data_IF_946702143246
#
_entry.id   IF_946702143246
#
_cell.length_a   1.000
_cell.length_b   1.000
_cell.length_c   1.000
_cell.angle_alpha   90.00
_cell.angle_beta   90.00
_cell.angle_gamma   90.00
#
_symmetry.space_group_name_H-M   'P 1'
#
loop_
_entity.id
_entity.type
_entity.pdbx_description
1 polymer ?
#
# COMPACT_ATOMS: atom_id res chain seq x y z
N UNK A 1 -12.42 -6.43 5.28
CA UNK A 1 -13.48 -7.73 6.25
C UNK A 1 -12.36 -7.42 7.58
N UNK A 2 -12.97 -7.53 8.56
CA UNK A 2 -12.50 -7.24 10.01
C UNK A 2 -12.30 -8.46 10.77
N UNK A 3 -11.18 -8.77 12.04
CA UNK A 3 -10.98 -10.13 12.56
C UNK A 3 -12.38 -10.92 12.87
N UNK A 4 -13.43 -10.43 13.43
CA UNK A 4 -14.62 -10.95 13.56
C UNK A 4 -15.27 -11.19 12.66
N UNK A 5 -15.47 -10.80 11.84
CA UNK A 5 -16.05 -11.15 10.24
C UNK A 5 -15.19 -12.62 9.95
N UNK A 6 -13.67 -12.55 9.77
CA UNK A 6 -13.20 -13.48 9.58
C UNK A 6 -13.45 -14.85 10.10
N UNK A 7 -13.49 -14.61 11.59
CA UNK A 7 -13.86 -15.86 12.37
C UNK A 7 -15.21 -16.38 12.33
N UNK A 8 -15.96 -15.67 12.13
CA UNK A 8 -17.31 -15.63 12.39
C UNK A 8 -17.65 -16.78 10.17
N UNK A 9 -17.09 -16.35 9.35
CA UNK A 9 -16.68 -16.91 8.39
C UNK A 9 -15.90 -18.29 8.15
N UNK A 10 -15.31 -18.36 8.94
CA UNK A 10 -14.22 -19.34 9.06
C UNK A 10 -15.00 -20.57 9.71
N UNK A 11 -15.68 -20.16 11.02
CA UNK A 11 -16.15 -21.04 12.24
C UNK A 11 -17.48 -21.71 11.08
N UNK A 12 -18.41 -20.69 10.10
CA UNK A 12 -19.40 -21.38 9.29
C UNK A 12 -18.44 -22.73 8.07
N UNK A 13 -17.29 -21.90 7.17
CA UNK A 13 -16.95 -22.90 6.37
C UNK A 13 -16.49 -24.33 7.43
N UNK A 14 -16.19 -24.04 8.55
CA UNK A 14 -15.54 -25.45 9.24
C UNK A 14 -16.75 -26.68 9.59
N UNK A 15 -17.64 -25.95 9.52
CA UNK A 15 -19.14 -26.69 10.23
C UNK A 15 -19.45 -27.17 8.97
N UNK A 16 -19.19 -26.50 7.76
CA UNK A 16 -19.08 -27.65 6.14
C UNK A 16 -18.33 -29.10 5.97
N UNK A 17 -17.09 -28.86 6.62
CA UNK A 17 -16.00 -29.98 6.56
C UNK A 17 -16.26 -31.05 7.23
N UNK A 18 -15.82 -31.90 7.08
CA UNK A 18 -15.81 -33.59 7.72
C UNK A 18 -14.49 -33.73 8.14
N UNK A 19 -14.45 -34.37 9.59
CA UNK A 19 -13.11 -34.39 10.10
C UNK A 19 -12.95 -33.61 11.86
N UNK A 20 -11.59 -34.08 12.41
CA UNK A 20 -11.93 -33.08 13.38
C UNK A 20 -12.01 -32.12 13.64
N UNK A 21 -12.08 -31.19 14.27
CA UNK A 21 -12.76 -29.75 14.58
C UNK A 21 -11.35 -28.82 14.43
N UNK A 22 -10.33 -29.21 15.38
CA UNK A 22 -9.61 -28.23 15.58
C UNK A 22 -8.71 -28.40 13.71
N UNK A 23 -8.51 -29.45 13.33
CA UNK A 23 -8.04 -29.71 11.24
C UNK A 23 -8.74 -28.65 10.93
N UNK A 24 -10.33 -28.74 10.93
CA UNK A 24 -11.29 -28.15 9.87
C UNK A 24 -11.34 -26.34 10.13
N UNK A 25 -10.99 -25.65 11.77
CA UNK A 25 -10.73 -24.88 11.77
C UNK A 25 -9.62 -24.18 11.20
N UNK A 26 -8.41 -24.84 11.26
CA UNK A 26 -7.34 -24.43 10.75
C UNK A 26 -7.16 -24.27 9.51
N UNK A 27 -7.80 -24.84 8.38
CA UNK A 27 -7.88 -25.31 7.17
C UNK A 27 -8.95 -23.51 6.57
N UNK A 28 -10.31 -23.83 7.52
CA UNK A 28 -10.85 -22.75 7.05
C UNK A 28 -10.32 -21.68 7.42
N UNK A 29 -9.75 -21.41 8.63
CA UNK A 29 -9.09 -20.25 8.93
C UNK A 29 -7.93 -19.80 7.42
N UNK A 30 -7.38 -20.63 7.21
CA UNK A 30 -6.17 -20.12 6.41
C UNK A 30 -6.82 -20.18 4.61
N UNK A 31 -8.20 -20.64 4.13
CA UNK A 31 -9.33 -20.43 2.96
C UNK A 31 -9.40 -19.18 3.53
N UNK A 32 -10.05 -18.53 4.39
CA UNK A 32 -11.00 -17.42 4.80
C UNK A 32 -10.11 -15.79 4.21
N UNK A 33 -8.37 -16.62 5.15
CA UNK A 33 -7.26 -15.39 5.45
C UNK A 33 -6.73 -15.55 3.75
N UNK A 34 -7.04 -16.38 3.06
CA UNK A 34 -6.25 -16.32 1.54
C UNK A 34 -7.08 -15.65 0.83
N UNK A 35 -8.79 -15.76 1.25
CA UNK A 35 -9.56 -15.10 0.20
C UNK A 35 -9.50 -13.20 0.49
N UNK A 36 -9.20 -13.01 1.87
CA UNK A 36 -9.55 -11.89 1.94
C UNK A 36 -8.09 -11.07 1.70
N UNK A 37 -6.73 -11.85 1.48
CA UNK A 37 -5.56 -11.66 0.93
C UNK A 37 -6.19 -11.87 -0.27
N UNK A 38 -6.68 -12.53 -1.15
CA UNK A 38 -6.71 -12.28 -2.92
C UNK A 38 -7.85 -10.98 -2.81
N UNK A 39 -8.80 -10.59 -2.05
CA UNK A 39 -9.51 -9.66 -2.07
C UNK A 39 -9.07 -8.08 -2.03
N UNK A 40 -7.60 -8.44 -0.96
CA UNK A 40 -6.99 -7.34 -1.01
C UNK A 40 -5.65 -7.19 -2.26
N UNK A 41 -6.15 -7.87 -2.85
CA UNK A 41 -4.93 -7.73 -4.16
C UNK A 41 -5.75 -6.77 -4.94
N UNK A 42 -5.15 -5.80 -4.60
CA UNK A 42 -5.40 -4.95 -5.22
C UNK A 42 -4.51 -5.31 -7.03
N UNK A 43 -5.78 -5.13 -7.89
CA UNK A 43 -5.40 -5.34 -9.31
C UNK A 43 -3.97 -4.61 -9.88
N UNK A 44 -2.99 -4.45 -9.63
CA UNK A 44 -1.99 -4.10 -9.88
C UNK A 44 -1.63 -3.97 -11.60
N UNK A 45 -1.70 -3.00 -12.05
CA UNK A 45 -1.19 -3.24 -13.37
C UNK A 45 0.36 -3.94 -13.95
N UNK A 46 0.41 -4.49 -14.69
CA UNK A 46 1.53 -5.15 -15.57
C UNK A 46 2.28 -4.20 -16.04
N UNK A 47 3.63 -4.53 -15.26
CA UNK A 47 4.83 -4.16 -15.49
C UNK A 47 5.12 -3.83 -17.21
N UNK A 48 5.73 -2.70 -17.97
CA UNK A 48 6.20 -2.50 -18.88
C UNK A 48 7.55 -2.25 -18.68
N UNK A 49 8.37 -3.46 -19.46
CA UNK A 49 10.09 -3.21 -19.36
C UNK A 49 10.45 -4.07 -19.82
N UNK A 50 11.92 -4.28 -19.61
CA UNK A 50 12.50 -5.74 -20.10
C UNK A 50 12.23 -6.97 -18.84
N UNK A 51 12.50 -7.91 -19.19
CA UNK A 51 12.26 -9.69 -18.43
C UNK A 51 12.60 -9.03 -16.80
N UNK A 52 13.73 -8.61 -17.09
CA UNK A 52 14.50 -8.51 -16.03
C UNK A 52 14.13 -7.65 -15.15
N UNK A 53 14.01 -6.07 -15.50
CA UNK A 53 13.51 -4.74 -14.83
C UNK A 53 12.01 -5.24 -14.42
N UNK A 54 11.35 -5.69 -15.36
CA UNK A 54 10.02 -6.42 -14.62
C UNK A 54 9.88 -7.34 -13.30
N UNK A 55 10.62 -8.21 -13.11
CA UNK A 55 11.28 -9.33 -12.18
C UNK A 55 11.43 -8.07 -10.82
N UNK A 56 12.52 -7.41 -11.45
CA UNK A 56 13.47 -6.56 -10.21
C UNK A 56 12.01 -5.85 -9.34
N UNK A 57 11.03 -5.10 -10.87
CA UNK A 57 10.35 -4.16 -9.83
C UNK A 57 9.14 -4.64 -9.31
N UNK A 58 8.92 -6.12 -10.06
CA UNK A 58 7.67 -7.10 -8.83
C UNK A 58 8.27 -7.12 -7.77
N UNK A 59 9.28 -7.37 -7.11
CA UNK A 59 9.93 -7.74 -6.14
C UNK A 59 10.18 -6.76 -5.41
N UNK A 60 10.25 -5.57 -6.06
CA UNK A 60 10.08 -4.21 -5.06
C UNK A 60 8.76 -3.58 -4.93
N UNK A 61 7.99 -4.08 -6.10
CA UNK A 61 6.19 -3.74 -5.09
C UNK A 61 5.63 -4.44 -4.45
N UNK A 62 6.26 -5.61 -4.17
CA UNK A 62 5.62 -6.91 -3.25
C UNK A 62 6.17 -6.13 -1.84
N UNK A 63 7.55 -5.69 -1.61
CA UNK A 63 7.63 -5.69 -0.40
C UNK A 63 7.92 -4.16 -0.04
N UNK A 64 7.55 -2.56 -1.00
CA UNK A 64 7.04 -1.45 -0.77
C UNK A 64 5.67 -1.35 -0.48
N UNK A 65 4.54 -1.50 -1.77
CA UNK A 65 3.34 -1.41 -1.19
C UNK A 65 2.76 -1.72 -0.03
N UNK A 66 2.77 -2.90 0.59
CA UNK A 66 2.43 -3.06 2.50
C UNK A 66 2.88 -1.80 3.14
N UNK A 67 4.30 -1.45 2.84
CA UNK A 67 4.66 -0.49 3.55
C UNK A 67 4.15 0.64 3.78
N UNK A 68 4.22 1.49 2.23
CA UNK A 68 3.68 2.67 1.66
C UNK A 68 1.90 2.60 2.56
N UNK A 69 0.88 1.45 2.06
CA UNK A 69 -0.17 1.51 2.94
C UNK A 69 -0.56 1.43 4.29
N UNK A 70 0.36 0.43 4.96
CA UNK A 70 0.42 0.76 6.32
C UNK A 70 0.50 2.12 6.70
N UNK A 71 1.48 3.16 6.25
CA UNK A 71 1.44 4.20 6.54
C UNK A 71 0.54 5.32 6.37
N UNK A 72 -0.25 5.24 4.84
CA UNK A 72 -1.81 5.77 4.65
C UNK A 72 -2.29 5.52 5.21
N UNK A 73 -2.67 4.31 6.15
CA UNK A 73 -3.55 3.85 7.05
C UNK A 73 -3.51 4.66 8.04
N UNK A 74 -2.26 4.58 8.77
CA UNK A 74 -2.10 5.72 9.73
C UNK A 74 -2.35 6.77 9.81
N UNK A 75 -1.57 7.68 8.89
CA UNK A 75 -1.92 8.93 8.51
C UNK A 75 -3.59 9.10 8.77
N UNK A 76 -4.60 8.66 7.62
CA UNK A 76 -5.94 9.20 7.68
C UNK A 76 -6.20 8.41 8.70
N UNK A 77 -5.99 7.91 10.14
CA UNK A 77 -6.03 7.27 11.51
C UNK A 77 -5.83 8.96 12.05
N UNK A 78 -4.76 9.36 12.01
CA UNK A 78 -4.87 10.95 12.69
C UNK A 78 -5.28 11.98 12.02
N UNK A 79 -5.41 11.64 10.71
CA UNK A 79 -6.37 12.93 10.27
C UNK A 79 -7.75 12.70 11.09
N UNK A 80 -8.07 11.66 10.99
CA UNK A 80 -9.66 11.14 11.91
C UNK A 80 -9.89 11.74 13.14
N UNK A 81 -8.34 11.47 13.85
CA UNK A 81 -8.28 11.88 15.27
C UNK A 81 -8.31 13.32 15.55
N UNK A 82 -8.22 14.28 14.39
CA UNK A 82 -7.85 16.02 14.70
C UNK A 82 -6.29 15.61 15.10
N UNK A 83 -5.06 14.70 15.01
CA UNK A 83 -3.90 14.60 15.44
C UNK A 83 -3.24 15.67 14.34
N UNK A 84 -3.87 15.94 13.03
CA UNK A 84 -2.91 16.48 12.14
C UNK A 84 -4.04 17.62 11.78
N UNK A 85 -3.58 18.81 11.50
CA UNK A 85 -4.10 19.92 11.53
C UNK A 85 -5.35 20.37 12.39
N UNK A 86 -4.99 20.16 13.42
CA UNK A 86 -5.87 20.57 15.06
C UNK A 86 -6.57 22.04 14.74
N UNK A 87 -5.78 22.85 13.78
CA UNK A 87 -6.58 24.32 13.50
C UNK A 87 -6.81 24.23 12.81
N UNK A 88 -7.82 23.07 11.30
CA UNK A 88 -8.19 22.84 10.47
C UNK A 88 -9.63 22.47 11.27
N UNK A 89 -10.88 22.64 9.56
CA UNK A 89 -11.99 22.28 10.07
C UNK A 89 -12.15 20.54 9.77
N UNK A 90 -13.24 19.59 9.72
CA UNK A 90 -13.37 18.81 9.31
C UNK A 90 -13.30 18.43 7.84
N UNK A 91 -13.83 19.21 7.44
CA UNK A 91 -14.01 19.28 6.02
C UNK A 91 -12.77 19.64 5.10
N UNK A 92 -11.53 20.43 5.73
CA UNK A 92 -10.12 20.50 5.27
C UNK A 92 -9.64 18.82 5.51
N UNK A 93 -9.55 18.18 6.76
CA UNK A 93 -9.22 16.60 7.10
C UNK A 93 -9.92 15.54 6.23
N UNK A 94 -10.73 15.49 6.22
CA UNK A 94 -11.76 14.72 5.10
C UNK A 94 -11.34 15.14 3.64
N UNK A 95 -11.22 16.08 2.80
CA UNK A 95 -10.50 16.39 1.79
C UNK A 95 -8.68 16.06 2.11
N UNK A 96 -7.71 16.09 2.59
CA UNK A 96 -6.32 16.03 3.21
C UNK A 96 -6.98 13.97 2.52
N UNK A 97 -7.33 13.16 3.52
CA UNK A 97 -7.80 12.33 3.70
C UNK A 97 -7.81 11.63 2.11
N UNK A 98 -9.12 12.10 0.63
CA UNK A 98 -9.26 11.72 -0.28
C UNK A 98 -7.99 12.21 -1.06
N UNK A 99 -7.37 13.11 -1.07
CA UNK A 99 -6.17 13.49 -1.92
C UNK A 99 -4.80 12.69 -1.31
N UNK A 100 -4.71 11.91 -0.27
CA UNK A 100 -3.87 11.04 0.04
C UNK A 100 -4.17 9.83 -0.27
N UNK A 101 -5.85 8.74 -0.09
CA UNK A 101 -6.01 7.99 -0.85
C UNK A 101 -5.93 8.04 -2.80
N UNK A 102 -6.02 9.21 -2.94
CA UNK A 102 -6.15 9.07 -4.31
C UNK A 102 -4.28 9.49 -5.01
N UNK A 103 -3.15 9.60 -4.30
CA UNK A 103 -1.88 9.94 -4.23
C UNK A 103 -1.60 8.71 -4.26
N UNK A 104 -1.71 7.46 -3.28
CA UNK A 104 -1.32 6.29 -2.79
C UNK A 104 -1.98 5.31 -3.73
N UNK A 105 -3.05 5.63 -4.75
CA UNK A 105 -3.79 5.03 -5.66
C UNK A 105 -2.90 5.30 -6.87
N UNK A 106 -2.67 6.38 -6.97
CA UNK A 106 -1.72 7.16 -8.54
C UNK A 106 -0.32 6.10 -8.14
N UNK A 107 0.38 6.10 -7.41
CA UNK A 107 1.50 5.44 -7.16
C UNK A 107 1.44 4.31 -6.99
N UNK A 108 0.67 3.21 -7.00
CA UNK A 108 0.78 1.68 -7.13
C UNK A 108 0.21 1.28 -8.56
N UNK A 109 -0.47 2.32 -9.10
CA UNK A 109 -0.94 1.95 -10.71
C UNK A 109 0.64 2.72 -11.71
N UNK A 110 1.44 2.74 -11.33
CA UNK A 110 2.45 3.58 -12.00
C UNK A 110 2.58 2.09 -12.66
N UNK A 111 2.86 1.86 -14.16
CA UNK A 111 2.83 0.50 -14.66
C UNK A 111 4.33 0.50 -15.50
N UNK A 112 5.49 1.41 -15.46
CA UNK A 112 6.90 1.43 -15.76
C UNK A 112 7.79 0.49 -14.95
N UNK A 113 8.38 -0.21 -15.03
CA UNK A 113 9.35 -0.40 -14.50
C UNK A 113 10.37 -0.09 -13.66
N UNK A 114 11.05 0.51 -14.36
CA UNK A 114 12.19 1.46 -14.35
C UNK A 114 11.85 2.90 -13.39
N UNK A 115 10.59 3.28 -13.25
CA UNK A 115 9.63 4.11 -12.01
C UNK A 115 9.97 3.33 -10.58
N UNK A 116 9.69 1.97 -10.56
CA UNK A 116 9.79 1.06 -9.39
C UNK A 116 11.44 0.71 -8.62
N UNK A 117 12.23 0.93 -9.75
CA UNK A 117 13.35 0.31 -9.56
C UNK A 117 14.19 2.09 -9.22
N UNK A 118 14.16 3.13 -9.90
CA UNK A 118 14.59 4.35 -9.81
C UNK A 118 13.98 5.04 -8.54
N UNK A 119 12.72 5.00 -7.98
CA UNK A 119 12.11 5.07 -7.06
C UNK A 119 12.83 4.17 -5.68
N UNK A 120 13.26 3.34 -5.41
CA UNK A 120 13.81 2.52 -4.45
C UNK A 120 15.48 2.73 -4.58
N UNK A 121 16.37 3.01 -5.81
CA UNK A 121 17.70 3.27 -5.85
C UNK A 121 18.21 4.66 -5.03
N UNK A 122 17.21 5.56 -5.46
CA UNK A 122 17.44 7.11 -4.97
C UNK A 122 16.53 7.20 -3.76
N UNK A 123 16.19 6.39 -3.38
CA UNK A 123 15.71 6.98 -1.90
C UNK A 123 15.36 5.86 -0.67
N UNK A 124 15.10 4.79 -1.25
CA UNK A 124 14.36 3.88 0.30
C UNK A 124 15.48 2.97 0.16
N UNK A 125 16.32 1.87 -0.30
CA UNK A 125 18.05 1.10 -0.23
C UNK A 125 18.76 1.26 0.03
N UNK A 126 19.14 1.52 1.14
CA UNK A 126 19.95 1.73 2.11
C UNK A 126 20.67 0.02 2.48
N UNK A 127 21.55 -0.14 1.76
CA UNK A 127 22.52 -1.65 2.30
C UNK A 127 21.09 -2.51 2.42
N UNK A 128 20.31 -2.47 1.53
CA UNK A 128 19.42 -3.92 1.29
C UNK A 128 18.48 -4.10 2.72
N UNK A 129 17.97 -2.78 2.77
CA UNK A 129 16.67 -2.43 4.03
C UNK A 129 16.26 -1.39 3.18
N UNK A 130 14.77 -1.11 3.42
CA UNK A 130 13.67 -0.46 3.28
C UNK A 130 14.11 0.29 4.43
N UNK A 131 13.90 1.35 4.37
CA UNK A 131 13.91 2.73 5.55
C UNK A 131 12.50 2.54 5.85
N UNK A 132 12.12 2.53 6.59
CA UNK A 132 10.27 2.98 7.08
C UNK A 132 10.45 4.07 7.34
N UNK A 133 11.30 4.49 8.34
CA UNK A 133 11.30 6.36 8.23
C UNK A 133 11.37 7.01 7.69
N UNK A 134 12.59 6.45 6.63
CA UNK A 134 12.66 7.58 5.20
C UNK A 134 11.52 7.62 4.52
N UNK A 135 10.56 6.59 4.13
CA UNK A 135 9.68 6.17 3.39
C UNK A 135 8.32 6.98 3.86
N UNK A 136 8.08 7.38 5.17
CA UNK A 136 7.10 7.50 5.86
C UNK A 136 7.18 9.25 5.76
N UNK A 137 9.02 9.63 6.15
CA UNK A 137 9.01 11.08 5.53
C UNK A 137 9.13 11.56 4.18
N UNK A 138 9.35 10.85 3.45
CA UNK A 138 9.11 11.02 1.86
C UNK A 138 7.23 11.25 1.62
N UNK A 139 6.86 10.15 1.78
CA UNK A 139 5.49 10.12 1.38
C UNK A 139 4.71 11.15 2.46
N UNK A 140 5.27 11.34 3.41
CA UNK A 140 4.60 12.67 4.04
C UNK A 140 4.86 13.92 3.45
N UNK A 141 6.00 13.82 3.29
CA UNK A 141 6.62 15.62 3.23
C UNK A 141 6.35 16.09 1.33
N UNK A 142 6.31 14.64 0.89
CA UNK A 142 6.05 15.23 -1.01
C UNK A 142 4.62 15.19 -0.87
N UNK A 143 3.88 14.17 -0.12
CA UNK A 143 1.98 14.24 -0.44
C UNK A 143 1.48 15.30 0.26
N UNK A 144 1.90 15.68 2.11
CA UNK A 144 1.27 16.24 3.17
C UNK A 144 2.05 18.34 2.51
N UNK A 145 2.73 18.44 2.18
CA UNK A 145 3.47 19.65 1.76
C UNK A 145 2.60 20.43 0.73
N UNK A 146 2.26 19.97 -0.06
CA UNK A 146 1.53 21.15 -0.98
C UNK A 146 2.27 20.66 -2.34
N UNK A 147 2.60 19.96 -2.91
CA UNK A 147 2.93 19.94 -3.80
C UNK A 147 2.68 18.84 -4.47
N UNK A 148 1.19 19.01 -5.08
CA UNK A 148 0.52 18.29 -5.74
C UNK A 148 0.55 18.73 -7.64
N UNK A 149 1.61 19.54 -7.72
CA UNK A 149 2.52 19.35 -8.94
C UNK A 149 3.82 18.98 -8.57
N UNK A 150 4.12 18.04 -9.31
CA UNK A 150 6.04 17.96 -9.14
C UNK A 150 6.65 17.46 -8.52
N UNK A 151 6.65 16.01 -7.45
CA UNK A 151 8.15 15.50 -7.38
C UNK A 151 8.18 14.31 -8.09
N UNK A 152 7.04 13.91 -8.99
CA UNK A 152 6.84 12.87 -10.65
C UNK A 152 6.69 13.58 -11.86
N UNK A 153 6.26 14.84 -11.55
CA UNK A 153 6.47 15.38 -12.91
C UNK A 153 7.83 16.61 -12.93
N UNK A 154 8.46 16.20 -12.48
CA UNK A 154 10.19 17.07 -12.32
C UNK A 154 10.88 15.52 -12.61
N UNK A 155 11.08 14.41 -12.06
CA UNK A 155 11.58 12.64 -12.57
C UNK A 155 11.26 12.55 -14.12
N UNK A 156 9.53 13.45 -14.29
CA UNK A 156 9.50 12.86 -15.80
C UNK A 156 10.11 13.69 -16.61
N UNK A 157 10.68 15.10 -16.53
CA UNK A 157 11.48 15.79 -17.07
C UNK A 157 12.36 15.72 -17.34
N UNK A 158 13.32 14.92 -16.52
CA UNK A 158 14.71 14.70 -16.20
C UNK A 158 14.95 12.90 -16.98
N UNK A 159 13.90 12.17 -17.33
CA UNK A 159 13.80 11.20 -18.01
C UNK A 159 13.47 10.90 -19.64
N UNK A 160 13.21 12.16 -20.21
CA UNK A 160 13.02 12.45 -21.56
C UNK A 160 13.89 13.48 -22.31
N UNK A 161 14.94 14.07 -21.70
CA UNK A 161 16.37 15.05 -22.31
C UNK A 161 17.51 14.23 -22.28
#
# INVERSE_FOLDING_TARGET
>A
MNKKEIMKKAVALAKTMVGDWVARMALALKTVWAEVKKMGEKVLPALKGTEKQVTWANDIRNKLIPIVEKNVDIFITKLENAEFFEKKDDAYRAKKKEEIKAAFNEFINKDHADYWIYFTQTNVIHRGRIDEECLLYMFSYQFLNGRVKSAFDRMRSELYL
#
